data_IF_879850600341
#
_entry.id   IF_879850600341
#
_cell.length_a   1.000
_cell.length_b   1.000
_cell.length_c   1.000
_cell.angle_alpha   90.00
_cell.angle_beta   90.00
_cell.angle_gamma   90.00
#
_symmetry.space_group_name_H-M   'P 1'
#
loop_
_entity.id
_entity.type
_entity.pdbx_description
1 polymer ?
#
# COMPACT_ATOMS: atom_id res chain seq x y z
N UNK A 1 -9.01 19.61 -8.95
CA UNK A 1 -10.95 20.40 -8.87
C UNK A 1 -11.73 19.70 -8.51
N UNK A 2 -12.13 19.46 -7.30
CA UNK A 2 -12.80 18.63 -6.42
C UNK A 2 -14.24 18.57 -6.80
N UNK A 3 -15.40 17.50 -6.94
CA UNK A 3 -16.41 17.79 -6.69
C UNK A 3 -16.84 16.84 -5.17
N UNK A 4 -17.62 17.66 -4.74
CA UNK A 4 -18.20 17.02 -3.93
C UNK A 4 -19.62 16.36 -3.73
N UNK A 5 -19.96 15.34 -3.36
CA UNK A 5 -21.11 14.57 -3.76
C UNK A 5 -21.84 14.50 -2.14
N UNK A 6 -23.09 15.05 -2.04
CA UNK A 6 -24.02 15.28 -0.90
C UNK A 6 -24.82 13.84 -0.78
N UNK A 7 -25.35 13.23 0.19
CA UNK A 7 -25.61 12.05 0.49
C UNK A 7 -27.02 13.00 1.92
N UNK A 8 -27.86 12.54 1.63
CA UNK A 8 -29.02 12.86 2.70
C UNK A 8 -29.36 11.60 3.28
N UNK A 9 -29.21 11.82 4.45
CA UNK A 9 -29.84 10.90 5.96
C UNK A 9 -31.08 11.91 6.44
N UNK A 10 -31.95 11.20 6.68
CA UNK A 10 -32.91 11.40 7.64
C UNK A 10 -33.28 11.14 9.46
N UNK A 11 -33.10 11.57 9.94
CA UNK A 11 -33.26 11.21 11.46
C UNK A 11 -34.36 11.58 12.25
N UNK A 12 -34.66 10.90 12.71
CA UNK A 12 -35.60 10.97 13.94
C UNK A 12 -35.51 11.38 15.17
N UNK A 13 -36.54 12.36 15.47
CA UNK A 13 -36.01 13.26 16.60
C UNK A 13 -36.17 12.30 18.09
N UNK A 14 -35.46 12.93 19.07
CA UNK A 14 -36.18 12.42 20.43
C UNK A 14 -35.71 13.70 21.21
N UNK A 15 -36.61 13.64 21.91
CA UNK A 15 -36.68 14.83 22.90
C UNK A 15 -35.54 14.96 24.24
N UNK A 16 -35.66 16.46 24.60
CA UNK A 16 -34.70 16.37 25.44
C UNK A 16 -35.72 17.88 26.16
N UNK A 17 -36.11 17.72 27.87
CA UNK A 17 -37.33 18.90 27.95
C UNK A 17 -36.16 19.39 28.88
N UNK A 18 -36.37 21.02 28.23
CA UNK A 18 -35.59 22.50 29.43
C UNK A 18 -36.39 22.43 30.58
N UNK A 19 -36.07 23.22 31.49
CA UNK A 19 -36.68 23.24 32.65
C UNK A 19 -36.96 25.21 32.81
N UNK A 20 -38.08 25.44 33.40
CA UNK A 20 -38.16 26.21 33.13
C UNK A 20 -37.72 27.45 34.20
N UNK A 21 -37.42 28.53 34.37
CA UNK A 21 -37.41 29.77 35.44
C UNK A 21 -37.53 30.84 34.69
N UNK A 22 -38.81 31.34 35.40
CA UNK A 22 -39.67 32.56 35.19
C UNK A 22 -38.83 33.66 35.44
N UNK A 23 -38.98 35.13 35.12
CA UNK A 23 -39.66 36.31 35.17
C UNK A 23 -40.53 37.04 34.80
N UNK A 24 -41.38 37.53 35.58
CA UNK A 24 -42.60 38.47 35.14
C UNK A 24 -42.57 40.04 35.35
N UNK A 25 -42.90 40.19 33.61
CA UNK A 25 -43.44 41.40 34.31
C UNK A 25 -44.60 42.18 33.78
N UNK A 26 -45.68 42.56 33.82
CA UNK A 26 -47.24 43.10 33.62
C UNK A 26 -47.65 43.25 32.34
N UNK A 27 -49.09 43.43 32.46
CA UNK A 27 -49.91 43.73 31.78
C UNK A 27 -50.29 44.97 31.41
N UNK A 28 -50.37 45.68 30.19
CA UNK A 28 -51.52 47.09 29.86
C UNK A 28 -51.89 46.98 28.93
N UNK A 29 -53.15 46.62 28.09
CA UNK A 29 -54.07 47.03 27.24
C UNK A 29 -54.04 48.05 26.15
N UNK A 30 -54.17 47.39 24.87
CA UNK A 30 -54.34 49.02 24.17
C UNK A 30 -54.97 48.16 22.54
N UNK A 31 -55.84 47.86 22.20
CA UNK A 31 -56.60 48.08 20.89
C UNK A 31 -56.58 48.99 19.51
N UNK A 32 -56.27 49.18 19.31
CA UNK A 32 -56.35 49.68 18.24
C UNK A 32 -56.75 49.91 16.76
N UNK A 33 -57.38 49.71 15.79
CA UNK A 33 -57.78 48.65 14.54
C UNK A 33 -56.92 49.77 13.47
N UNK A 34 -56.26 49.30 13.02
CA UNK A 34 -55.51 49.80 12.05
C UNK A 34 -55.27 48.41 10.43
N UNK A 35 -56.02 48.68 9.65
CA UNK A 35 -55.69 48.01 8.04
C UNK A 35 -54.43 48.39 7.54
N UNK A 36 -53.17 47.75 7.83
CA UNK A 36 -52.14 48.15 6.93
C UNK A 36 -51.04 46.40 6.74
N UNK A 37 -51.45 45.87 5.17
CA UNK A 37 -50.57 45.03 4.55
C UNK A 37 -49.65 44.17 5.31
N UNK A 38 -50.09 42.99 4.64
CA UNK A 38 -49.51 41.70 4.96
C UNK A 38 -48.01 41.92 4.67
N UNK A 39 -47.51 42.15 5.74
CA UNK A 39 -45.61 41.59 5.93
C UNK A 39 -45.65 40.15 6.38
N UNK A 40 -46.14 39.15 5.92
CA UNK A 40 -45.40 38.20 6.37
C UNK A 40 -43.95 37.92 6.70
N UNK A 41 -43.80 38.22 8.13
CA UNK A 41 -42.41 37.79 8.38
C UNK A 41 -41.95 36.43 8.10
N UNK A 42 -40.85 36.15 7.35
CA UNK A 42 -40.67 34.85 6.89
C UNK A 42 -39.81 34.32 8.22
N UNK A 43 -39.97 33.24 9.20
CA UNK A 43 -39.58 32.63 9.45
C UNK A 43 -38.22 32.09 9.13
N UNK A 44 -37.58 32.55 9.56
CA UNK A 44 -35.74 32.34 9.16
C UNK A 44 -35.76 30.74 10.37
N UNK A 45 -36.10 30.12 9.31
CA UNK A 45 -35.30 28.59 9.25
C UNK A 45 -34.03 28.84 10.03
N UNK A 46 -33.49 28.42 11.32
CA UNK A 46 -32.43 28.18 12.05
C UNK A 46 -31.84 27.17 10.55
N UNK A 47 -30.79 27.96 10.20
CA UNK A 47 -29.81 26.79 9.26
C UNK A 47 -29.59 25.54 9.83
N UNK A 48 -30.00 24.61 9.85
CA UNK A 48 -29.32 23.61 10.64
C UNK A 48 -28.05 23.33 10.54
N UNK A 49 -27.08 23.20 11.92
CA UNK A 49 -25.46 23.13 11.44
C UNK A 49 -25.34 22.29 10.19
N UNK A 50 -24.63 22.81 9.35
CA UNK A 50 -23.79 21.73 8.77
C UNK A 50 -22.99 21.54 9.43
N UNK A 51 -22.57 20.62 9.60
CA UNK A 51 -21.72 19.45 10.08
C UNK A 51 -21.13 18.77 8.93
N UNK A 52 -20.33 19.28 8.95
CA UNK A 52 -19.12 18.79 7.80
C UNK A 52 -17.96 18.18 8.34
N UNK A 53 -18.62 16.78 8.24
CA UNK A 53 -17.73 15.78 8.89
C UNK A 53 -16.51 16.17 7.52
N UNK A 54 -14.84 16.44 7.53
CA UNK A 54 -14.00 16.09 7.35
C UNK A 54 -13.37 14.68 7.72
N UNK A 55 -13.00 13.49 6.97
CA UNK A 55 -12.45 12.73 7.19
C UNK A 55 -10.94 12.46 5.88
N UNK A 56 -10.04 12.05 6.39
CA UNK A 56 -8.97 11.43 5.31
C UNK A 56 -8.42 9.92 5.59
N UNK A 57 -8.19 9.11 5.06
CA UNK A 57 -7.62 8.20 5.31
C UNK A 57 -6.39 8.27 4.66
N UNK A 58 -5.07 7.25 4.86
CA UNK A 58 -3.96 7.48 4.14
C UNK A 58 -3.56 6.98 3.09
N UNK A 59 -4.04 7.66 2.10
CA UNK A 59 -4.29 6.95 0.66
C UNK A 59 -4.04 8.22 -0.41
N UNK A 60 -3.08 8.29 -1.66
CA UNK A 60 -3.23 9.42 -2.62
C UNK A 60 -4.19 10.05 -3.32
N UNK A 61 -5.21 10.08 -2.38
CA UNK A 61 -6.44 10.89 -3.14
C UNK A 61 -7.02 10.16 -4.48
N UNK A 62 -6.89 9.13 -4.79
CA UNK A 62 -7.55 8.58 -5.84
C UNK A 62 -7.80 7.07 -5.55
N UNK A 63 -9.08 6.44 -5.73
CA UNK A 63 -9.54 5.03 -5.49
C UNK A 63 -10.39 4.64 -4.61
N UNK A 64 -10.60 3.50 -4.05
CA UNK A 64 -11.33 3.31 -3.31
C UNK A 64 -11.20 3.39 -1.59
N UNK A 65 -12.35 4.74 -1.43
CA UNK A 65 -12.24 5.00 0.46
C UNK A 65 -12.06 3.81 1.28
N UNK A 66 -11.13 3.77 2.02
CA UNK A 66 -10.91 2.85 2.74
C UNK A 66 -12.35 2.44 3.79
N UNK A 67 -12.43 3.73 5.04
CA UNK A 67 -13.53 3.48 5.37
C UNK A 67 -14.92 3.63 4.84
N UNK A 68 -15.10 3.92 3.65
CA UNK A 68 -16.62 4.01 3.28
C UNK A 68 -16.28 2.26 2.70
N UNK A 69 -15.51 1.51 2.16
CA UNK A 69 -15.28 0.01 1.84
C UNK A 69 -15.95 -0.73 3.06
N UNK A 70 -15.55 -0.24 4.56
CA UNK A 70 -15.45 -0.87 5.29
C UNK A 70 -17.29 -0.64 5.49
N UNK A 71 -17.44 0.57 5.64
CA UNK A 71 -19.03 1.18 5.93
C UNK A 71 -20.08 -0.10 4.92
N UNK A 72 -19.76 0.00 3.29
CA UNK A 72 -20.63 -0.96 2.37
C UNK A 72 -20.38 -2.61 2.96
N UNK A 73 -19.25 -2.89 3.69
CA UNK A 73 -19.09 -4.37 4.36
C UNK A 73 -20.32 -4.51 5.84
N UNK A 74 -19.93 -3.66 6.13
CA UNK A 74 -21.02 -3.41 7.34
C UNK A 74 -23.07 -3.18 7.00
N UNK A 75 -22.93 -3.14 5.83
CA UNK A 75 -24.18 -2.76 5.24
C UNK A 75 -24.46 -4.22 4.48
N UNK A 76 -23.51 -5.02 4.67
CA UNK A 76 -23.80 -6.42 4.22
C UNK A 76 -23.03 -6.85 2.29
N UNK A 77 -22.43 -5.74 2.03
CA UNK A 77 -22.07 -6.28 1.03
C UNK A 77 -20.77 -6.95 0.63
N UNK A 78 -20.45 -7.44 -0.65
CA UNK A 78 -19.03 -8.42 -0.87
C UNK A 78 -18.19 -7.33 -1.16
N UNK A 79 -17.15 -8.22 -1.57
CA UNK A 79 -15.85 -7.38 -2.06
C UNK A 79 -16.07 -6.78 -3.41
N UNK A 80 -16.32 -8.09 -4.23
CA UNK A 80 -17.10 -8.10 -5.90
C UNK A 80 -18.13 -6.46 -5.78
N UNK A 81 -18.81 -6.35 -5.24
CA UNK A 81 -19.78 -5.36 -4.91
C UNK A 81 -18.99 -3.98 -4.70
N UNK A 82 -18.40 -3.84 -3.12
CA UNK A 82 -17.57 -2.93 -2.86
C UNK A 82 -16.77 -2.43 -3.48
N UNK A 83 -16.00 -3.53 -4.85
CA UNK A 83 -14.75 -2.79 -5.33
C UNK A 83 -15.88 -2.17 -6.45
N UNK A 84 -16.97 -2.66 -7.01
CA UNK A 84 -17.49 -2.39 -8.13
C UNK A 84 -18.21 -0.69 -7.89
N UNK A 85 -18.59 -0.88 -6.82
CA UNK A 85 -18.85 0.80 -6.57
C UNK A 85 -17.97 1.50 -6.17
N UNK A 86 -16.34 1.30 -5.85
CA UNK A 86 -15.35 2.17 -6.45
C UNK A 86 -15.10 2.86 -7.87
N UNK A 87 -15.16 1.79 -8.91
CA UNK A 87 -14.01 1.63 -9.57
C UNK A 87 -15.60 1.16 -10.97
N UNK A 88 -16.69 1.98 -11.06
CA UNK A 88 -17.87 1.95 -11.77
C UNK A 88 -17.57 1.42 -12.86
N UNK A 89 -18.21 0.24 -13.57
CA UNK A 89 -17.95 0.17 -14.69
C UNK A 89 -17.20 -1.77 -14.79
N UNK A 90 -16.18 -1.65 -13.67
CA UNK A 90 -15.04 -2.99 -13.39
C UNK A 90 -16.22 -4.00 -13.24
N UNK A 91 -15.31 -4.85 -13.38
CA UNK A 91 -15.67 -6.88 -13.14
C UNK A 91 -14.78 -7.48 -12.12
N UNK A 92 -14.29 -8.22 -11.47
CA UNK A 92 -13.40 -9.20 -11.20
C UNK A 92 -12.77 -10.42 -12.33
N UNK A 93 -11.72 -11.04 -12.48
CA UNK A 93 -11.26 -11.42 -13.43
C UNK A 93 -10.26 -12.18 -12.20
N UNK A 94 -9.52 -13.63 -13.39
CA UNK A 94 -8.20 -13.99 -12.82
C UNK A 94 -7.15 -13.60 -13.77
N UNK A 95 -6.31 -13.21 -12.98
CA UNK A 95 -5.08 -12.50 -13.99
C UNK A 95 -4.33 -13.14 -15.25
N UNK A 96 -4.67 -14.78 -14.88
CA UNK A 96 -4.24 -15.49 -15.91
C UNK A 96 -4.85 -14.88 -17.19
N UNK A 97 -6.62 -15.47 -17.31
CA UNK A 97 -7.69 -14.84 -18.00
C UNK A 97 -7.28 -13.45 -19.18
N UNK A 98 -6.67 -12.98 -18.27
CA UNK A 98 -6.41 -11.32 -18.94
C UNK A 98 -5.14 -11.13 -19.45
N UNK A 99 -3.79 -11.79 -18.88
CA UNK A 99 -3.01 -11.82 -19.66
C UNK A 99 -2.39 -12.82 -20.39
N UNK A 100 -2.99 -14.30 -20.07
CA UNK A 100 -2.81 -15.30 -20.76
C UNK A 100 -1.34 -16.54 -19.94
N UNK A 101 -1.40 -17.68 -19.91
CA UNK A 101 -0.97 -18.58 -19.39
C UNK A 101 0.68 -18.50 -19.49
N UNK A 102 1.19 -17.76 -20.77
CA UNK A 102 2.58 -17.98 -21.02
C UNK A 102 3.06 -16.10 -20.73
N UNK A 103 2.27 -15.44 -19.57
CA UNK A 103 2.82 -14.37 -19.76
C UNK A 103 3.64 -14.18 -18.43
N UNK A 104 4.83 -13.31 -18.10
CA UNK A 104 5.27 -13.24 -17.20
C UNK A 104 5.14 -12.83 -15.77
N UNK A 105 3.97 -12.24 -16.05
CA UNK A 105 3.15 -12.23 -14.89
C UNK A 105 2.99 -13.52 -14.14
N UNK A 106 2.61 -14.70 -14.90
CA UNK A 106 2.18 -15.94 -14.42
C UNK A 106 3.47 -16.88 -14.44
N UNK A 107 4.25 -16.85 -15.02
CA UNK A 107 5.35 -17.66 -15.53
C UNK A 107 6.85 -17.78 -14.21
N UNK A 108 6.57 -16.44 -14.01
CA UNK A 108 7.73 -16.22 -13.46
C UNK A 108 7.54 -16.12 -11.62
N UNK A 109 7.97 -16.86 -11.03
CA UNK A 109 7.00 -17.19 -9.58
C UNK A 109 7.67 -15.63 -8.99
N UNK A 110 8.45 -15.06 -9.03
CA UNK A 110 8.33 -13.83 -8.90
C UNK A 110 8.77 -12.39 -9.41
N UNK A 111 7.63 -12.35 -9.83
CA UNK A 111 7.68 -11.07 -10.98
C UNK A 111 7.38 -9.76 -10.25
N UNK A 112 7.21 -9.68 -9.22
CA UNK A 112 7.33 -8.40 -8.67
C UNK A 112 8.49 -7.46 -8.23
N UNK A 113 8.84 -6.79 -8.48
CA UNK A 113 10.04 -5.91 -8.21
C UNK A 113 10.02 -4.74 -7.16
N UNK A 114 10.12 -4.66 -5.94
CA UNK A 114 9.43 -3.17 -4.85
C UNK A 114 10.75 -2.61 -4.55
N UNK A 115 10.42 -1.67 -5.04
CA UNK A 115 11.79 -1.09 -4.56
C UNK A 115 11.97 -0.50 -3.22
N UNK A 116 13.39 -0.58 -2.37
CA UNK A 116 13.48 -0.31 -0.96
C UNK A 116 14.60 0.86 -1.15
N UNK A 117 15.37 0.83 -1.80
CA UNK A 117 16.70 1.69 -1.42
C UNK A 117 16.81 2.43 -2.43
N UNK A 118 17.34 3.57 -3.25
CA UNK A 118 17.40 3.64 -4.47
C UNK A 118 18.69 4.33 -4.10
N UNK A 119 19.55 4.99 -4.90
CA UNK A 119 20.81 5.92 -5.31
C UNK A 119 21.93 5.89 -4.07
N UNK A 120 22.10 4.93 -3.92
CA UNK A 120 22.85 4.54 -2.30
C UNK A 120 24.62 4.11 -2.57
N UNK A 121 25.40 4.49 -2.22
CA UNK A 121 26.62 3.79 -2.73
C UNK A 121 26.94 2.30 -1.48
N UNK A 122 26.06 2.39 -0.59
CA UNK A 122 26.38 0.77 0.34
C UNK A 122 25.18 1.21 0.41
N UNK A 123 24.25 -0.03 0.29
CA UNK A 123 23.44 -1.24 0.75
C UNK A 123 23.80 -1.51 2.01
N UNK A 124 23.38 -1.68 3.10
CA UNK A 124 23.56 -2.56 4.71
C UNK A 124 22.13 -3.30 4.15
N UNK A 125 22.98 -4.60 5.34
CA UNK A 125 21.96 -5.84 5.31
C UNK A 125 22.25 -6.56 6.38
N UNK A 126 21.49 -7.40 7.09
CA UNK A 126 21.64 -8.15 8.01
C UNK A 126 20.70 -10.01 8.19
N UNK A 127 21.42 -10.78 8.75
CA UNK A 127 20.39 -11.64 9.06
C UNK A 127 19.86 -11.31 10.35
N UNK A 128 18.42 -11.99 10.66
CA UNK A 128 17.92 -11.74 12.14
C UNK A 128 17.55 -12.74 12.55
N UNK A 129 17.24 -13.64 12.09
CA UNK A 129 17.17 -14.93 12.45
C UNK A 129 17.63 -16.21 11.03
N UNK A 130 18.08 -17.23 10.81
CA UNK A 130 18.32 -18.61 10.06
C UNK A 130 19.54 -18.11 9.89
N UNK A 131 20.17 -18.30 8.46
CA UNK A 131 21.18 -17.68 7.66
C UNK A 131 20.56 -17.37 6.38
N UNK A 132 21.34 -16.49 5.50
CA UNK A 132 20.65 -15.94 3.96
C UNK A 132 21.78 -16.36 3.00
N UNK A 133 21.89 -15.72 1.58
CA UNK A 133 23.17 -16.40 1.01
C UNK A 133 22.93 -14.61 0.25
N UNK A 134 24.24 -14.13 0.15
CA UNK A 134 24.67 -13.71 -0.41
C UNK A 134 25.44 -13.60 -1.97
N UNK A 135 24.71 -13.19 -3.02
CA UNK A 135 25.55 -13.45 -4.45
C UNK A 135 25.61 -12.36 -4.90
N UNK A 136 27.16 -12.72 -6.00
CA UNK A 136 27.67 -11.18 -6.60
C UNK A 136 27.93 -11.93 -7.88
N UNK A 137 27.21 -11.02 -8.99
CA UNK A 137 27.47 -11.38 -10.10
C UNK A 137 28.37 -11.08 -11.31
N UNK A 138 29.47 -11.93 -11.34
CA UNK A 138 30.82 -11.51 -12.34
C UNK A 138 32.12 -12.22 -11.21
N UNK A 139 32.34 -12.44 -10.18
CA UNK A 139 33.37 -13.05 -9.08
C UNK A 139 33.45 -14.30 -8.89
N UNK A 140 32.51 -15.14 -8.80
CA UNK A 140 32.26 -16.51 -8.50
C UNK A 140 30.99 -17.67 -8.03
N UNK A 141 30.25 -16.89 -8.13
CA UNK A 141 28.57 -17.67 -7.42
C UNK A 141 28.38 -17.25 -6.56
N UNK A 142 27.00 -17.73 -5.99
CA UNK A 142 26.44 -17.20 -4.51
C UNK A 142 27.04 -18.49 -3.42
N UNK A 143 28.04 -17.76 -2.98
CA UNK A 143 28.99 -18.49 -2.05
C UNK A 143 29.22 -17.48 -0.27
N UNK A 144 28.11 -16.77 0.07
CA UNK A 144 28.75 -15.90 0.89
C UNK A 144 27.40 -16.07 2.23
N UNK A 145 28.04 -17.22 2.93
CA UNK A 145 26.32 -17.08 4.10
C UNK A 145 26.83 -15.84 4.66
N UNK A 146 25.56 -15.13 5.36
CA UNK A 146 25.30 -13.51 5.79
C UNK A 146 24.52 -14.96 7.49
N UNK A 147 25.23 -14.14 8.53
CA UNK A 147 24.59 -15.28 9.67
C UNK A 147 24.29 -14.06 10.82
N UNK A 148 22.82 -14.57 11.63
CA UNK A 148 22.98 -13.67 12.78
C UNK A 148 23.93 -13.07 13.34
N UNK A 149 23.91 -11.32 13.66
CA UNK A 149 24.83 -10.31 14.34
C UNK A 149 25.81 -10.43 13.68
N UNK A 150 25.86 -10.85 12.51
CA UNK A 150 26.60 -10.17 11.69
C UNK A 150 26.31 -8.63 11.04
N UNK A 151 26.88 -7.22 10.62
CA UNK A 151 26.94 -6.90 9.93
C UNK A 151 27.73 -6.35 8.46
N UNK A 152 26.73 -6.98 7.02
CA UNK A 152 27.12 -7.15 6.08
C UNK A 152 26.53 -5.78 5.16
N UNK A 153 27.15 -5.76 3.98
CA UNK A 153 27.06 -4.09 3.30
C UNK A 153 27.61 -4.65 1.40
N UNK A 154 27.21 -4.11 1.03
CA UNK A 154 27.60 -3.99 -0.65
C UNK A 154 27.40 -2.95 -1.08
N UNK A 155 28.90 -2.68 -1.06
CA UNK A 155 29.74 -0.85 -1.16
C UNK A 155 30.19 -0.72 -2.87
N UNK A 156 29.92 0.27 -3.09
CA UNK A 156 30.54 0.54 -4.63
C UNK A 156 31.49 1.80 -4.23
N UNK A 157 32.88 0.97 -4.97
CA UNK A 157 34.15 1.63 -4.85
C UNK A 157 34.25 2.96 -6.08
N UNK A 158 35.72 3.58 -5.60
CA UNK A 158 36.10 4.52 -6.32
C UNK A 158 36.01 4.13 -7.86
N UNK A 159 36.77 2.68 -8.03
CA UNK A 159 36.74 2.21 -9.64
C UNK A 159 35.68 1.98 -10.02
N UNK A 160 34.46 2.07 -9.49
CA UNK A 160 33.40 1.58 -10.19
C UNK A 160 32.48 0.11 -9.94
N UNK A 161 33.46 -0.55 -9.20
CA UNK A 161 33.35 -1.90 -8.89
C UNK A 161 32.34 -1.77 -7.82
N UNK A 162 32.01 -3.32 -7.63
CA UNK A 162 31.31 -3.48 -5.98
C UNK A 162 32.11 -4.60 -5.11
N UNK A 163 31.88 -5.04 -4.16
CA UNK A 163 32.11 -5.66 -2.90
C UNK A 163 30.97 -6.59 -2.14
N UNK A 164 31.53 -6.90 -1.89
CA UNK A 164 30.60 -7.07 -0.37
C UNK A 164 31.47 -6.72 1.09
N UNK A 165 31.42 -6.06 2.29
CA UNK A 165 31.69 -5.89 3.17
C UNK A 165 31.29 -6.79 4.30
N UNK A 166 32.29 -7.49 5.31
CA UNK A 166 31.38 -7.72 6.58
C UNK A 166 32.45 -6.91 7.53
N UNK A 167 31.08 -5.98 8.81
CA UNK A 167 31.88 -5.13 9.54
C UNK A 167 33.11 -4.60 9.15
N UNK A 168 32.59 -3.73 8.02
CA UNK A 168 33.41 -2.93 6.57
C UNK A 168 34.90 -2.97 6.54
N UNK A 169 34.87 -4.54 6.67
CA UNK A 169 35.66 -5.29 5.84
C UNK A 169 35.79 -6.01 4.52
N UNK A 170 36.33 -6.45 3.50
CA UNK A 170 36.42 -6.60 2.26
C UNK A 170 35.95 -8.14 2.53
N UNK A 171 34.89 -8.90 2.10
CA UNK A 171 34.84 -10.50 1.98
C UNK A 171 34.53 -11.07 0.66
N UNK A 172 34.31 -10.45 -0.22
CA UNK A 172 34.23 -10.43 -2.01
C UNK A 172 35.50 -10.13 -2.28
N UNK A 173 36.21 -10.65 -3.49
CA UNK A 173 36.24 -9.84 -4.32
C UNK A 173 35.92 -8.45 -5.60
N UNK A 174 36.13 -7.64 -5.92
CA UNK A 174 35.38 -6.69 -6.38
C UNK A 174 35.13 -7.22 -7.83
N UNK A 175 33.78 -6.34 -8.26
CA UNK A 175 33.32 -6.79 -9.42
C UNK A 175 32.18 -6.26 -10.14
N UNK A 176 30.95 -6.61 -10.72
CA UNK A 176 29.83 -6.11 -11.05
C UNK A 176 29.29 -5.35 -10.12
N UNK A 177 28.73 -4.07 -10.38
CA UNK A 177 27.55 -3.23 -8.99
C UNK A 177 26.25 -4.57 -9.09
N UNK A 178 26.13 -5.53 -9.61
CA UNK A 178 25.29 -6.62 -9.38
C UNK A 178 25.33 -7.74 -8.34
N UNK A 179 24.14 -7.51 -7.82
CA UNK A 179 24.17 -8.44 -6.25
C UNK A 179 22.48 -9.42 -5.72
N UNK A 180 22.38 -10.26 -5.15
CA UNK A 180 21.42 -10.60 -4.68
C UNK A 180 21.70 -11.29 -3.21
N UNK A 181 20.55 -11.13 -1.99
CA UNK A 181 20.59 -11.78 -1.09
C UNK A 181 19.38 -12.56 -1.05
N UNK A 182 19.13 -13.51 -0.70
CA UNK A 182 18.14 -14.67 -0.73
C UNK A 182 18.02 -15.50 0.19
N UNK A 183 17.56 -16.22 0.60
CA UNK A 183 17.10 -17.35 1.80
C UNK A 183 16.22 -16.77 2.66
N UNK A 184 15.57 -15.94 2.10
CA UNK A 184 14.16 -15.56 2.96
C UNK A 184 13.17 -16.38 2.98
N UNK A 185 12.89 -16.64 4.18
CA UNK A 185 11.50 -17.10 4.70
C UNK A 185 11.01 -16.84 6.15
N UNK A 186 9.45 -17.06 6.36
CA UNK A 186 8.57 -17.36 7.04
C UNK A 186 9.04 -17.53 8.60
N UNK A 187 9.39 -18.75 8.62
CA UNK A 187 9.46 -19.98 9.60
C UNK A 187 11.67 -20.01 9.72
N UNK A 188 12.29 -19.51 8.63
CA UNK A 188 13.38 -19.89 8.67
C UNK A 188 14.68 -18.69 9.17
N UNK A 189 14.44 -17.77 7.90
CA UNK A 189 15.63 -16.38 7.90
C UNK A 189 15.21 -15.30 7.77
N UNK A 190 15.34 -14.09 7.67
CA UNK A 190 14.61 -12.68 7.73
C UNK A 190 15.70 -11.73 7.53
N UNK A 191 15.73 -10.93 6.50
CA UNK A 191 16.54 -9.85 6.16
C UNK A 191 16.30 -8.73 6.74
N UNK A 192 17.22 -8.00 7.49
CA UNK A 192 17.16 -6.40 8.04
C UNK A 192 17.52 -5.65 6.85
N UNK A 193 16.89 -4.50 6.81
CA UNK A 193 17.82 -3.40 5.67
C UNK A 193 17.46 -1.58 6.74
N UNK A 194 18.55 -1.96 7.31
CA UNK A 194 18.31 -1.11 8.57
C UNK A 194 18.40 0.55 7.75
N UNK A 195 18.43 0.99 6.81
CA UNK A 195 18.33 2.00 5.91
C UNK A 195 17.54 2.36 5.70
N UNK A 196 15.65 1.37 6.08
CA UNK A 196 14.53 2.05 5.92
C UNK A 196 13.74 2.59 7.33
N UNK A 197 14.71 2.61 8.36
CA UNK A 197 14.90 3.60 9.60
C UNK A 197 13.27 3.69 10.30
N UNK A 198 12.00 2.69 9.40
CA UNK A 198 10.86 3.11 10.21
C UNK A 198 10.32 1.58 11.08
N UNK A 199 10.74 1.03 10.96
CA UNK A 199 10.54 -0.51 11.64
C UNK A 199 9.89 -1.26 10.70
N UNK A 200 10.20 -1.04 9.66
CA UNK A 200 9.66 -1.51 8.16
C UNK A 200 10.58 -2.31 7.32
N UNK A 201 11.29 -3.07 7.81
CA UNK A 201 12.85 -3.07 8.08
C UNK A 201 13.50 -4.51 7.54
N UNK A 202 12.31 -5.69 7.92
CA UNK A 202 12.43 -6.99 7.98
C UNK A 202 11.67 -7.07 6.92
N UNK A 203 12.46 -8.67 6.31
CA UNK A 203 11.77 -8.99 5.31
C UNK A 203 11.99 -10.88 5.23
N UNK A 204 10.74 -11.11 5.31
CA UNK A 204 10.95 -12.45 5.33
C UNK A 204 10.58 -13.92 3.71
N UNK A 205 10.50 -13.03 2.63
CA UNK A 205 10.33 -13.98 1.40
C UNK A 205 10.91 -13.00 0.63
N UNK A 206 10.96 -13.19 -0.64
CA UNK A 206 11.30 -13.32 -1.81
C UNK A 206 12.96 -13.40 -1.74
N UNK A 207 13.36 -12.30 -2.48
CA UNK A 207 14.91 -12.32 -2.62
C UNK A 207 15.20 -10.42 -2.77
N UNK A 208 16.79 -9.88 -2.03
CA UNK A 208 16.67 -8.48 -2.49
C UNK A 208 17.67 -9.27 -3.73
N UNK A 209 17.45 -7.86 -4.67
CA UNK A 209 18.10 -7.42 -5.90
C UNK A 209 18.86 -5.97 -5.73
N UNK A 210 20.16 -5.96 -5.55
CA UNK A 210 21.11 -5.32 -5.80
C UNK A 210 21.50 -4.36 -7.20
N UNK A 211 21.19 -3.45 -7.84
CA UNK A 211 21.40 -3.00 -9.12
C UNK A 211 21.91 -2.04 -9.66
N UNK A 212 23.07 -1.46 -10.10
CA UNK A 212 22.79 -0.53 -10.79
C UNK A 212 22.55 0.05 -12.04
N UNK A 213 22.03 0.89 -12.33
CA UNK A 213 21.37 1.50 -13.95
C UNK A 213 22.96 2.04 -14.83
N UNK A 214 23.83 2.69 -14.23
CA UNK A 214 25.68 2.22 -14.92
C UNK A 214 26.35 2.30 -14.47
N UNK A 215 27.45 2.18 -15.25
CA UNK A 215 28.49 1.49 -14.46
C UNK A 215 29.17 2.61 -13.58
N UNK A 216 28.09 3.34 -12.90
CA UNK A 216 28.21 4.38 -12.27
C UNK A 216 28.31 4.21 -10.38
N UNK A 217 28.73 4.89 -9.52
CA UNK A 217 29.00 4.43 -8.20
C UNK A 217 28.00 4.33 -7.02
N UNK A 218 26.59 4.04 -8.24
CA UNK A 218 25.13 4.23 -7.21
C UNK A 218 24.58 3.22 -7.27
N UNK A 219 23.97 2.32 -6.49
CA UNK A 219 22.95 1.19 -6.53
C UNK A 219 21.52 1.52 -6.33
N UNK A 220 20.63 1.09 -6.62
CA UNK A 220 19.46 0.60 -6.23
C UNK A 220 19.27 -0.70 -5.79
N UNK A 221 18.05 -1.10 -4.40
CA UNK A 221 17.92 -1.93 -4.37
C UNK A 221 16.54 -2.38 -4.37
N UNK A 222 15.82 -3.86 -4.54
CA UNK A 222 14.29 -3.72 -4.72
C UNK A 222 14.31 -5.42 -4.14
N UNK A 223 13.65 -5.66 -3.62
CA UNK A 223 12.51 -6.65 -3.19
C UNK A 223 12.25 -7.43 -4.34
N UNK A 224 12.73 -8.74 -4.86
CA UNK A 224 12.00 -9.49 -6.08
C UNK A 224 11.01 -10.34 -5.03
N UNK A 225 9.84 -10.41 -5.29
CA UNK A 225 8.98 -11.30 -4.59
C UNK A 225 7.52 -11.85 -5.39
N UNK A 226 7.00 -12.98 -4.94
CA UNK A 226 5.40 -13.57 -5.37
C UNK A 226 4.68 -12.26 -5.41
N UNK A 227 3.70 -12.28 -6.15
CA UNK A 227 2.53 -11.41 -5.91
C UNK A 227 1.60 -11.12 -4.92
N UNK A 228 1.31 -12.95 -4.31
CA UNK A 228 0.40 -12.68 -2.86
C UNK A 228 1.26 -12.43 -1.83
N UNK A 229 2.48 -13.06 -1.78
CA UNK A 229 2.93 -12.75 -0.75
C UNK A 229 3.79 -11.39 -0.42
N UNK A 230 3.88 -10.64 -1.61
CA UNK A 230 3.66 -9.38 -1.56
C UNK A 230 2.37 -8.55 -0.69
N UNK A 231 1.09 -9.30 -1.29
CA UNK A 231 0.26 -8.72 -0.29
C UNK A 231 0.13 -8.60 0.69
N UNK A 232 0.58 -10.08 1.50
CA UNK A 232 1.02 -10.34 2.77
C UNK A 232 1.65 -9.61 4.11
N UNK A 233 2.80 -8.54 2.77
CA UNK A 233 3.56 -7.52 3.37
C UNK A 233 2.58 -6.00 3.40
N UNK A 234 1.70 -6.21 3.11
CA UNK A 234 1.14 -4.98 2.27
C UNK A 234 0.16 -4.46 3.96
N UNK A 235 0.23 -2.93 4.55
CA UNK A 235 -0.28 -2.62 5.60
C UNK A 235 -0.91 -1.04 5.00
N UNK A 236 -1.88 -1.37 4.95
CA UNK A 236 -3.20 -0.39 4.33
C UNK A 236 -4.08 -0.12 5.14
N UNK A 237 -4.93 -0.86 5.33
CA UNK A 237 -6.24 -1.32 6.76
C UNK A 237 -5.76 -1.82 8.03
N UNK A 238 -6.19 -1.89 9.32
CA UNK A 238 -6.95 -3.01 10.17
C UNK A 238 -7.01 -4.06 9.66
N UNK A 239 -6.45 -4.90 10.59
CA UNK A 239 -6.68 -6.33 10.46
C UNK A 239 -7.70 -6.83 11.28
N UNK A 240 -8.32 -6.39 11.69
CA UNK A 240 -9.81 -6.18 12.64
C UNK A 240 -11.00 -5.74 12.13
N UNK A 241 -10.88 -5.46 10.79
CA UNK A 241 -12.00 -4.53 9.76
C UNK A 241 -12.56 -5.83 9.17
N UNK A 242 -13.80 -5.88 8.72
CA UNK A 242 -14.93 -6.84 8.25
C UNK A 242 -14.31 -7.47 6.84
N UNK A 243 -14.25 -8.81 6.97
CA UNK A 243 -13.89 -9.52 5.92
C UNK A 243 -14.25 -9.08 4.43
N UNK A 244 -15.20 -8.84 4.35
CA UNK A 244 -15.56 -8.14 2.79
C UNK A 244 -14.63 -6.92 2.93
N UNK A 245 -14.34 -6.13 3.16
CA UNK A 245 -13.14 -4.84 3.62
C UNK A 245 -11.63 -5.08 3.67
N UNK A 246 -11.78 -6.42 3.93
CA UNK A 246 -10.37 -6.94 3.75
C UNK A 246 -9.88 -7.18 2.46
N UNK A 247 -10.74 -8.07 2.09
CA UNK A 247 -10.77 -9.02 0.88
C UNK A 247 -11.16 -7.84 -0.08
N UNK A 248 -11.85 -6.89 -0.38
CA UNK A 248 -11.92 -5.58 -1.42
C UNK A 248 -10.69 -4.94 -1.17
N UNK A 249 -10.03 -4.85 -0.63
CA UNK A 249 -8.49 -3.94 -0.08
C UNK A 249 -7.45 -5.12 -1.18
N UNK A 250 -7.82 -6.49 -0.57
CA UNK A 250 -7.09 -7.73 -1.39
C UNK A 250 -7.08 -7.19 -2.85
N UNK A 251 -7.98 -7.15 -3.27
CA UNK A 251 -8.25 -7.08 -4.63
C UNK A 251 -7.55 -5.59 -5.58
N UNK A 252 -8.13 -4.23 -4.38
CA UNK A 252 -7.63 -3.47 -5.09
C UNK A 252 -6.13 -3.44 -5.28
N UNK A 253 -5.60 -3.58 -4.10
CA UNK A 253 -3.90 -3.63 -4.16
C UNK A 253 -3.43 -4.82 -4.89
N UNK A 254 -3.81 -5.56 -5.02
CA UNK A 254 -3.34 -7.06 -6.23
C UNK A 254 -3.64 -6.27 -7.57
N UNK A 255 -4.33 -5.67 -7.94
CA UNK A 255 -4.87 -4.67 -9.05
C UNK A 255 -4.00 -4.26 -9.36
N UNK A 256 -3.56 -2.81 -8.62
CA UNK A 256 -2.77 -1.93 -8.53
C UNK A 256 -1.11 -2.91 -8.96
N UNK A 257 -1.16 -3.73 -8.45
CA UNK A 257 0.51 -4.38 -8.71
C UNK A 257 0.67 -4.75 -9.45
N UNK A 258 -0.31 -5.89 -10.31
CA UNK A 258 -0.37 -6.60 -11.44
C UNK A 258 -0.34 -5.60 -12.77
N UNK A 259 -1.05 -4.11 -12.60
CA UNK A 259 -1.60 -2.87 -13.64
C UNK A 259 0.19 -3.07 -13.39
N UNK A 260 1.14 -2.57 -12.32
CA UNK A 260 2.60 -2.33 -12.72
C UNK A 260 3.32 -3.03 -12.91
N UNK A 261 3.23 -4.40 -12.92
CA UNK A 261 3.65 -5.59 -13.54
C UNK A 261 3.01 -5.66 -15.02
N UNK A 262 1.75 -5.31 -15.92
CA UNK A 262 1.80 -5.40 -17.22
C UNK A 262 2.49 -4.15 -17.83
N UNK A 263 2.24 -2.86 -17.29
CA UNK A 263 2.33 -1.70 -17.68
C UNK A 263 3.82 -1.30 -18.12
N UNK A 264 4.73 -2.30 -16.99
CA UNK A 264 6.22 -1.97 -16.73
C UNK A 264 6.61 -3.10 -17.57
N UNK A 265 6.16 -4.17 -17.68
CA UNK A 265 7.14 -5.86 -18.09
C UNK A 265 7.88 -5.96 -17.50
N UNK A 266 8.70 -7.20 -17.87
CA UNK A 266 9.84 -7.98 -16.74
C UNK A 266 11.18 -6.79 -16.37
N UNK A 267 11.57 -7.30 -15.91
CA UNK A 267 12.90 -5.94 -14.75
C UNK A 267 13.93 -6.10 -16.50
N UNK A 268 14.12 -6.89 -17.02
CA UNK A 268 15.46 -6.86 -18.17
C UNK A 268 14.88 -5.65 -19.05
N UNK A 269 13.37 -5.46 -19.20
CA UNK A 269 12.74 -4.85 -20.30
C UNK A 269 12.49 -3.24 -19.76
N UNK A 270 12.88 -2.93 -18.20
CA UNK A 270 12.47 -1.61 -17.93
C UNK A 270 13.36 -0.52 -18.76
N UNK A 271 12.82 0.43 -19.15
CA UNK A 271 12.63 1.67 -19.75
C UNK A 271 13.74 2.45 -18.68
N UNK A 272 15.16 3.17 -19.52
CA UNK A 272 15.75 3.81 -18.93
C UNK A 272 16.04 4.38 -18.04
N UNK A 273 14.75 5.26 -18.31
CA UNK A 273 14.54 6.25 -17.46
C UNK A 273 13.97 5.51 -15.36
N UNK A 274 13.59 4.53 -15.88
CA UNK A 274 12.68 3.67 -14.40
C UNK A 274 14.24 2.69 -13.96
N UNK A 275 15.28 2.28 -15.02
CA UNK A 275 16.37 1.88 -14.47
C UNK A 275 16.97 3.16 -13.07
N UNK A 276 17.02 3.93 -14.05
CA UNK A 276 17.81 4.99 -13.59
C UNK A 276 17.25 5.33 -12.00
N UNK A 277 15.71 5.19 -11.52
CA UNK A 277 15.25 5.78 -10.65
C UNK A 277 15.07 5.00 -9.49
N UNK A 278 14.59 3.49 -9.76
CA UNK A 278 14.67 2.41 -8.62
C UNK A 278 14.99 1.13 -9.37
N UNK A 279 14.70 0.74 -10.46
CA UNK A 279 15.22 -0.19 -11.11
C UNK A 279 13.69 -1.23 -10.51
N UNK A 280 12.33 -0.66 -10.40
CA UNK A 280 11.38 -1.72 -9.93
C UNK A 280 10.34 -1.33 -10.66
N UNK A 281 8.87 -2.52 -10.51
CA UNK A 281 8.15 -2.03 -10.77
C UNK A 281 6.77 -0.74 -9.81
N UNK A 282 7.44 -0.92 -8.59
CA UNK A 282 6.83 -0.39 -8.01
C UNK A 282 7.99 0.43 -6.08
N UNK A 283 7.23 1.28 -5.79
CA UNK A 283 8.14 2.01 -4.36
C UNK A 283 7.49 1.15 -2.87
N UNK A 284 7.87 1.14 -2.06
CA UNK A 284 7.68 0.25 -0.94
C UNK A 284 6.57 1.43 0.29
N UNK A 285 6.48 2.52 -0.45
CA UNK A 285 6.30 3.50 0.27
C UNK A 285 4.58 3.88 -0.25
N UNK A 286 3.96 4.87 0.94
CA UNK A 286 2.77 5.12 -0.05
C UNK A 286 2.84 6.07 -1.32
N UNK A 287 3.94 6.64 -1.71
CA UNK A 287 4.22 6.96 -3.69
C UNK A 287 3.23 5.59 -4.42
N UNK A 288 3.40 4.41 -3.95
CA UNK A 288 2.76 3.39 -4.91
C UNK A 288 1.69 2.48 -3.65
N UNK A 289 2.10 2.26 -2.92
CA UNK A 289 1.56 1.34 -1.71
C UNK A 289 2.42 1.08 -0.54
N UNK A 290 1.67 0.93 0.70
CA UNK A 290 2.31 1.33 2.39
C UNK A 290 2.93 -0.39 2.35
N UNK A 291 3.62 -0.72 1.91
CA UNK A 291 4.34 -1.92 2.50
C UNK A 291 5.05 -1.95 3.12
N UNK A 292 5.15 -2.89 4.31
CA UNK A 292 5.64 -3.18 5.39
C UNK A 292 5.97 -4.56 6.04
N UNK A 293 6.66 -5.10 4.65
CA UNK A 293 7.15 -6.84 4.84
C UNK A 293 6.44 -7.38 6.11
N UNK A 294 7.71 -7.95 6.64
CA UNK A 294 7.54 -8.96 8.16
C UNK A 294 6.59 -7.94 9.16
N UNK A 295 7.44 -7.11 9.12
CA UNK A 295 6.44 -6.36 10.52
C UNK A 295 4.56 -6.35 10.42
N UNK A 296 4.27 -6.18 9.11
CA UNK A 296 2.66 -6.60 9.13
C UNK A 296 2.28 -7.70 8.66
N UNK A 297 3.22 -8.77 7.89
CA UNK A 297 3.00 -10.14 8.46
C UNK A 297 3.02 -10.92 9.41
N UNK A 298 3.77 -10.88 10.91
CA UNK A 298 4.05 -10.84 12.09
C UNK A 298 3.10 -10.43 12.65
N UNK A 299 2.30 -9.18 12.61
CA UNK A 299 1.07 -8.82 13.42
C UNK A 299 0.58 -9.19 13.86
N UNK A 300 -0.43 -9.10 15.05
CA UNK A 300 -1.48 -9.76 15.90
C UNK A 300 -2.83 -9.38 14.73
N UNK A 301 -3.56 -10.70 14.61
CA UNK A 301 -4.29 -10.17 13.95
C UNK A 301 -4.14 -10.37 12.17
N UNK A 302 -2.96 -10.40 11.90
CA UNK A 302 -2.48 -10.33 10.37
C UNK A 302 -3.24 -12.16 9.44
N UNK A 303 -3.28 -13.07 10.25
CA UNK A 303 -3.97 -13.87 9.68
C UNK A 303 -5.40 -13.85 8.98
N UNK A 304 -6.17 -12.99 9.49
CA UNK A 304 -7.21 -12.58 8.94
C UNK A 304 -7.03 -11.89 7.51
N UNK A 305 -5.96 -10.69 8.08
CA UNK A 305 -5.89 -10.02 6.15
C UNK A 305 -4.85 -11.03 4.99
N UNK A 306 -4.15 -12.40 5.64
CA UNK A 306 -3.58 -13.10 5.13
C UNK A 306 -4.72 -14.38 4.54
N UNK A 307 -6.17 -14.75 4.68
CA UNK A 307 -7.20 -14.99 4.90
C UNK A 307 -7.73 -14.40 3.24
N UNK A 308 -7.72 -13.15 3.66
CA UNK A 308 -8.63 -12.20 3.03
C UNK A 308 -7.74 -12.18 1.35
N UNK A 309 -6.68 -12.50 1.57
CA UNK A 309 -5.75 -12.10 0.28
C UNK A 309 -5.48 -13.51 -0.56
N UNK A 310 -5.55 -14.32 0.37
CA UNK A 310 -5.69 -16.04 -0.02
C UNK A 310 -6.76 -16.15 -1.03
N UNK A 311 -7.87 -15.68 -0.10
CA UNK A 311 -9.46 -15.89 -0.73
C UNK A 311 -9.91 -15.14 -1.71
N UNK A 312 -8.92 -14.20 -2.14
CA UNK A 312 -8.65 -13.61 -3.44
C UNK A 312 -7.70 -13.81 -4.07
N UNK A 313 -7.02 -14.70 -4.26
CA UNK A 313 -5.53 -14.80 -4.60
C UNK A 313 -6.06 -14.86 -6.22
N UNK A 314 -4.67 -14.53 -7.21
CA UNK A 314 -5.36 -14.35 -8.41
C UNK A 314 -6.26 -13.54 -9.00
N UNK A 315 -7.16 -13.15 -8.06
CA UNK A 315 -8.33 -12.70 -8.50
C UNK A 315 -8.10 -10.89 -8.49
N UNK A 316 -8.29 -10.05 -9.88
CA UNK A 316 -7.81 -8.55 -10.06
C UNK A 316 -8.63 -8.07 -10.61
N UNK A 317 -9.16 -7.05 -10.26
CA UNK A 317 -10.42 -5.68 -11.00
C UNK A 317 -10.34 -5.28 -11.91
N UNK A 318 -10.64 -5.25 -13.18
CA UNK A 318 -10.48 -5.24 -14.76
C UNK A 318 -11.77 -4.16 -14.88
N UNK A 319 -11.42 -3.23 -16.30
CA UNK A 319 -12.42 -2.55 -16.30
C UNK A 319 -12.11 -2.42 -18.01
N UNK A 320 -13.31 -1.95 -18.67
CA UNK A 320 -13.28 -2.22 -20.17
C UNK A 320 -12.82 -1.37 -21.02
N UNK A 321 -12.18 0.03 -20.06
CA UNK A 321 -11.28 0.86 -20.50
C UNK A 321 -10.71 1.23 -19.96
N UNK A 322 -9.02 0.14 -19.94
CA UNK A 322 -8.11 0.46 -19.59
C UNK A 322 -7.03 1.50 -18.55
N UNK A 323 -7.48 2.87 -19.04
CA UNK A 323 -7.04 3.97 -18.62
C UNK A 323 -8.02 4.53 -17.05
N UNK A 324 -8.91 3.86 -16.38
CA UNK A 324 -9.49 4.15 -15.89
C UNK A 324 -9.93 2.98 -13.97
N UNK A 325 -8.71 2.13 -14.09
CA UNK A 325 -8.51 1.16 -13.38
C UNK A 325 -6.76 1.21 -12.54
#
# INVERSE_FOLDING_TARGET
MGGSGKLKATTLGADFREVNRTRRISAVWLAVFALVTGIAVPAIAADEPEVVIEGGGWGHGIGMSQYGALGQALEGKTAEEIVGYYYSGSSTAQIVDQVGQEHFTVTDPTPLWVGMLTNRSRVRFAAVDGSLTACHSGSGGCAYQVSPGESWSFVTRGDGSCQFTKDDEPVSAAGSCQAQVRGMSPGGAHLLLPALETGRDEFARGKLMIRTPDQGAKVHAALQINLEEYLYGLAEVPFSWHNEALRAQALAGRSYATWRLISRGPAEDFAESRKATCWCHMYATTSDQSYSGWANEAAAGAANWQSAVDSTAGTVVTHPDASQA
#
